data_IF_705939575562
#
_entry.id   IF_705939575562
#
_cell.length_a   1.000
_cell.length_b   1.000
_cell.length_c   1.000
_cell.angle_alpha   90.00
_cell.angle_beta   90.00
_cell.angle_gamma   90.00
#
_symmetry.space_group_name_H-M   'P 1'
#
loop_
_entity.id
_entity.type
_entity.pdbx_description
1 polymer ?
#
# COMPACT_ATOMS: atom_id res chain seq x y z
N UNK A 1 12.52 14.42 -10.03
CA UNK A 1 12.16 13.05 -9.11
C UNK A 1 13.80 13.32 -7.90
N UNK A 2 12.76 14.58 -6.91
CA UNK A 2 13.09 14.01 -5.71
C UNK A 2 12.95 12.83 -4.73
N UNK A 3 13.48 13.09 -3.52
CA UNK A 3 13.03 11.78 -2.88
C UNK A 3 11.39 11.85 -2.24
N UNK A 4 10.17 12.86 -2.20
CA UNK A 4 9.59 12.62 -1.71
C UNK A 4 8.41 12.19 -2.67
N UNK A 5 8.96 12.43 -4.30
CA UNK A 5 8.47 11.90 -5.60
C UNK A 5 8.81 10.57 -5.45
N UNK A 6 9.77 10.28 -4.91
CA UNK A 6 9.96 8.76 -5.42
C UNK A 6 9.04 8.21 -4.19
N UNK A 7 9.06 8.62 -2.97
CA UNK A 7 8.42 7.97 -1.50
C UNK A 7 6.61 8.13 -2.14
N UNK A 8 6.66 9.02 -2.66
CA UNK A 8 5.03 9.01 -3.33
C UNK A 8 4.37 8.08 -4.30
N UNK A 9 5.71 7.74 -5.26
CA UNK A 9 5.75 6.26 -6.65
C UNK A 9 5.67 4.90 -5.74
N UNK A 10 6.33 4.92 -4.84
CA UNK A 10 6.50 3.60 -4.09
C UNK A 10 4.92 3.61 -3.05
N UNK A 11 4.51 4.64 -2.73
CA UNK A 11 3.25 4.72 -2.16
C UNK A 11 2.24 3.91 -2.89
N UNK A 12 2.17 5.00 -3.72
CA UNK A 12 0.72 4.77 -4.69
C UNK A 12 1.01 3.09 -5.21
N UNK A 13 2.04 2.86 -5.32
CA UNK A 13 2.50 0.71 -5.97
C UNK A 13 1.52 0.06 -4.85
N UNK A 14 2.49 0.31 -3.73
CA UNK A 14 1.89 -0.63 -2.03
C UNK A 14 -0.07 -0.47 -2.48
N UNK A 15 -0.38 1.22 -2.93
CA UNK A 15 -1.86 1.34 -2.56
C UNK A 15 -2.21 0.52 -3.97
N UNK A 16 -2.08 -0.16 -4.85
CA UNK A 16 -2.37 -0.50 -5.70
C UNK A 16 -2.20 -1.80 -5.68
N UNK A 17 -1.68 -2.82 -4.85
CA UNK A 17 -1.32 -3.94 -4.17
C UNK A 17 -2.44 -4.59 -3.61
N UNK A 18 -2.44 -3.13 -2.31
CA UNK A 18 -3.88 -3.39 -1.67
C UNK A 18 -4.80 -3.60 -2.19
N UNK A 19 -4.79 -2.75 -2.81
CA UNK A 19 -6.26 -2.60 -4.16
C UNK A 19 -6.49 -3.93 -4.90
N UNK A 20 -5.51 -4.57 -5.51
CA UNK A 20 -5.36 -5.67 -6.15
C UNK A 20 -5.82 -7.04 -4.96
N UNK A 21 -5.39 -6.87 -3.81
CA UNK A 21 -5.60 -8.14 -3.23
C UNK A 21 -6.73 -7.81 -2.33
N UNK A 22 -7.85 -6.77 -2.30
CA UNK A 22 -8.77 -6.27 -1.87
C UNK A 22 -10.13 -7.20 -2.22
N UNK A 23 -10.90 -7.31 -1.56
CA UNK A 23 -12.36 -8.06 -1.76
C UNK A 23 -13.32 -7.06 -2.54
N UNK A 24 -13.09 -5.56 -2.11
CA UNK A 24 -14.19 -4.45 -2.35
C UNK A 24 -12.97 -3.22 -2.90
N UNK A 25 -14.02 -2.47 -3.46
CA UNK A 25 -13.38 -0.77 -3.80
C UNK A 25 -12.80 0.08 -2.60
N UNK A 26 -13.34 0.03 -1.22
CA UNK A 26 -13.00 0.44 0.05
C UNK A 26 -11.37 -0.18 0.89
N UNK A 27 -10.78 -1.17 0.18
CA UNK A 27 -9.69 -1.77 0.58
C UNK A 27 -9.92 -2.35 2.30
N UNK A 28 -11.43 -2.61 2.50
CA UNK A 28 -11.31 -2.92 3.94
C UNK A 28 -11.12 -4.41 4.48
N UNK A 29 -11.05 -5.22 3.51
CA UNK A 29 -10.50 -7.00 3.47
C UNK A 29 -9.94 -6.96 2.31
N UNK A 30 -9.22 -8.50 2.76
CA UNK A 30 -8.63 -9.24 1.74
C UNK A 30 -8.94 -9.93 1.27
N UNK A 31 -8.91 -10.89 -0.02
CA UNK A 31 -9.10 -11.11 -0.81
C UNK A 31 -8.64 -13.22 0.15
N UNK A 32 -9.85 -13.94 -0.65
CA UNK A 32 -9.35 -15.28 0.36
C UNK A 32 -7.96 -15.92 0.07
N UNK A 33 -6.83 -16.18 0.42
CA UNK A 33 -5.80 -16.96 0.17
C UNK A 33 -4.75 -15.51 -0.35
N UNK A 34 -5.06 -14.25 -0.47
CA UNK A 34 -4.08 -13.04 0.04
C UNK A 34 -4.02 -11.98 1.23
N UNK A 35 -4.36 -12.76 2.19
CA UNK A 35 -4.62 -11.83 3.59
C UNK A 35 -2.83 -11.60 3.79
N UNK A 36 -1.81 -12.24 3.72
CA UNK A 36 -0.33 -11.69 3.73
C UNK A 36 0.15 -10.59 2.54
N UNK A 37 -0.13 -10.80 1.43
CA UNK A 37 0.17 -9.98 0.84
C UNK A 37 -0.57 -8.46 0.95
N UNK A 38 -1.98 -8.66 1.00
CA UNK A 38 -2.50 -7.47 1.42
C UNK A 38 -2.19 -6.58 2.60
N UNK A 39 -2.02 -7.74 3.98
CA UNK A 39 -1.07 -7.19 5.06
C UNK A 39 0.16 -6.38 4.96
N UNK A 40 0.96 -6.97 3.98
CA UNK A 40 2.15 -6.39 3.94
C UNK A 40 2.20 -5.15 3.01
N UNK A 41 1.57 -5.44 1.89
CA UNK A 41 1.52 -4.29 1.08
C UNK A 41 1.12 -3.10 2.36
N UNK A 42 -0.05 -3.18 2.67
CA UNK A 42 -0.85 -2.21 3.77
C UNK A 42 0.21 -1.82 5.00
N UNK A 43 1.07 -2.62 5.41
CA UNK A 43 2.46 -2.12 6.13
C UNK A 43 3.13 -1.44 5.59
N UNK A 44 3.86 -1.83 4.24
CA UNK A 44 4.48 -0.83 3.61
C UNK A 44 4.24 0.36 3.24
N UNK A 45 2.67 0.69 2.71
CA UNK A 45 2.21 1.70 2.23
C UNK A 45 2.60 2.77 3.72
N UNK A 46 1.94 2.21 5.01
CA UNK A 46 1.90 3.12 5.92
C UNK A 46 3.21 3.59 6.20
N UNK A 47 3.82 2.76 6.41
CA UNK A 47 5.65 3.23 7.03
C UNK A 47 6.03 4.25 5.53
N UNK A 48 5.97 4.34 4.44
CA UNK A 48 6.11 5.17 2.99
C UNK A 48 5.31 6.46 3.53
N UNK A 49 4.45 6.38 3.90
CA UNK A 49 3.48 7.56 4.22
C UNK A 49 4.36 8.31 5.79
N UNK A 50 4.33 7.40 6.98
CA UNK A 50 5.27 7.86 7.79
C UNK A 50 6.83 8.81 7.30
N UNK A 51 7.50 8.10 6.40
CA UNK A 51 8.49 8.89 5.98
C UNK A 51 8.65 9.85 5.11
N UNK A 52 6.86 10.20 3.76
CA UNK A 52 6.97 11.45 3.85
C UNK A 52 6.52 12.31 4.58
N UNK A 53 6.17 11.65 5.58
CA UNK A 53 5.27 12.81 7.18
C UNK A 53 6.64 13.31 7.69
N UNK A 54 7.66 12.82 7.64
CA UNK A 54 9.19 13.40 8.61
C UNK A 54 9.46 14.94 7.71
#
# INVERSE_FOLDING_TARGET
>A
MDQKELLQKYYEQEMNNVFAYSTDFRMNSPKKGYENEWCDAKERAELLLEMMSK
#
